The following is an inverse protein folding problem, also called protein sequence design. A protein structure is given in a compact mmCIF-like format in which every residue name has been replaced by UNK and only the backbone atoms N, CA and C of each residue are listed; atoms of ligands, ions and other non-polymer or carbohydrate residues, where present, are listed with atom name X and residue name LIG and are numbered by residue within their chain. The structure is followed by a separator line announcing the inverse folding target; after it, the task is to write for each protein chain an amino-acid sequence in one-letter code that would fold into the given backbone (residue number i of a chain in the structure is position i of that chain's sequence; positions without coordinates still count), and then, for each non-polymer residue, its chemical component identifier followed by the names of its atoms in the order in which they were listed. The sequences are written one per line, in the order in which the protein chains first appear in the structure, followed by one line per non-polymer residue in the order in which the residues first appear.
data_IF_444237066347
#
_entry.id   IF_444237066347
#
_cell.length_a   1.000
_cell.length_b   1.000
_cell.length_c   1.000
_cell.angle_alpha   90.00
_cell.angle_beta   90.00
_cell.angle_gamma   90.00
#
_symmetry.space_group_name_H-M   'P 1'
#
loop_
_entity.id
_entity.type
_entity.pdbx_description
1 polymer ?
#
# COMPACT_ATOMS: atom_id res chain seq x y z
N UNK A 1 -1.47 22.73 11.76
CA UNK A 1 -0.81 22.49 10.54
C UNK A 1 -1.06 20.77 9.81
N UNK A 2 -1.17 19.54 10.39
CA UNK A 2 -1.96 18.30 9.94
C UNK A 2 -3.09 18.83 9.00
N UNK A 3 -4.32 19.51 9.27
CA UNK A 3 -5.35 19.60 8.17
C UNK A 3 -4.70 20.16 7.30
N UNK A 4 -4.45 21.60 7.03
CA UNK A 4 -3.64 21.98 5.74
C UNK A 4 -3.07 21.27 4.97
N UNK A 5 -2.31 20.49 5.67
CA UNK A 5 -1.25 19.64 5.03
C UNK A 5 -2.21 18.31 4.03
N UNK A 6 -3.09 18.07 4.85
CA UNK A 6 -4.04 16.72 4.40
C UNK A 6 -5.02 17.21 3.04
N UNK A 7 -5.44 18.54 3.11
CA UNK A 7 -6.27 19.32 2.12
C UNK A 7 -5.29 19.54 1.12
N UNK A 8 -4.01 20.28 0.81
CA UNK A 8 -2.86 20.20 0.00
C UNK A 8 -2.98 19.22 -0.48
N UNK A 9 -2.83 18.17 -0.14
CA UNK A 9 -2.02 16.94 -0.49
C UNK A 9 -3.51 16.08 -1.64
N UNK A 10 -4.93 15.93 -0.93
CA UNK A 10 -5.91 15.93 -1.64
C UNK A 10 -6.14 16.58 -2.99
N UNK A 11 -5.74 17.15 -2.85
CA UNK A 11 -6.14 18.69 -3.81
C UNK A 11 -5.50 18.37 -4.82
N UNK A 12 -3.84 18.10 -5.02
CA UNK A 12 -2.80 17.63 -5.46
C UNK A 12 -2.94 16.17 -6.41
N UNK A 13 -4.04 14.92 -5.71
CA UNK A 13 -4.11 14.43 -6.01
C UNK A 13 -5.23 14.23 -7.25
N UNK A 14 -6.28 14.64 -6.84
CA UNK A 14 -7.78 15.11 -7.11
C UNK A 14 -7.49 15.80 -8.73
N UNK A 15 -6.47 16.56 -8.65
CA UNK A 15 -6.06 17.43 -9.78
C UNK A 15 -6.92 18.29 -10.08
N UNK A 16 -8.45 18.34 -9.38
CA UNK A 16 -9.79 19.63 -9.45
C UNK A 16 -10.43 18.86 -11.08
N UNK A 17 -10.92 20.02 -10.50
CA UNK A 17 -12.42 19.90 -11.85
C UNK A 17 -11.86 19.08 -13.38
N UNK A 18 -11.19 20.41 -14.12
CA UNK A 18 -11.26 19.83 -15.01
C UNK A 18 -10.32 18.68 -15.33
N UNK A 19 -9.35 17.89 -14.59
CA UNK A 19 -8.84 16.49 -14.27
C UNK A 19 -10.07 15.31 -14.23
N UNK A 20 -11.33 15.76 -13.13
CA UNK A 20 -12.01 14.87 -13.33
C UNK A 20 -12.93 14.73 -14.62
N UNK A 21 -13.26 15.81 -15.08
CA UNK A 21 -14.09 16.20 -16.73
C UNK A 21 -13.14 15.18 -17.57
N UNK A 22 -11.68 15.48 -17.74
CA UNK A 22 -10.98 14.66 -18.16
C UNK A 22 -10.86 13.13 -18.00
N UNK A 23 -10.69 12.95 -16.68
CA UNK A 23 -11.12 11.43 -16.29
C UNK A 23 -12.36 10.98 -17.43
N UNK A 24 -13.34 11.40 -16.61
CA UNK A 24 -14.75 11.16 -17.13
C UNK A 24 -14.60 10.78 -18.72
N UNK A 25 -14.30 11.82 -19.60
CA UNK A 25 -14.45 11.55 -20.73
C UNK A 25 -13.30 10.27 -21.23
N UNK A 26 -12.08 10.21 -20.43
CA UNK A 26 -10.98 8.81 -21.09
C UNK A 26 -12.04 7.42 -20.38
N UNK A 27 -13.02 7.75 -19.51
CA UNK A 27 -13.80 6.48 -18.90
C UNK A 27 -15.01 6.31 -20.01
N UNK A 28 -15.64 7.32 -20.31
CA UNK A 28 -16.70 6.78 -21.79
C UNK A 28 -16.05 6.17 -22.45
N UNK A 29 -15.03 6.58 -23.29
CA UNK A 29 -14.41 6.20 -24.34
C UNK A 29 -13.63 4.62 -24.05
N UNK A 30 -13.51 4.33 -23.08
CA UNK A 30 -12.73 3.10 -22.94
C UNK A 30 -14.13 2.29 -22.51
N UNK A 31 -15.37 2.56 -21.74
CA UNK A 31 -16.11 1.96 -21.29
C UNK A 31 -17.33 1.44 -22.78
N UNK A 32 -17.45 2.68 -23.65
CA UNK A 32 -18.08 2.57 -25.33
C UNK A 32 -17.78 1.23 -25.90
N UNK A 33 -16.36 0.66 -26.07
CA UNK A 33 -16.28 -0.26 -26.46
C UNK A 33 -16.14 -1.63 -25.65
N UNK A 34 -16.73 -2.09 -24.74
CA UNK A 34 -17.25 -2.60 -24.00
C UNK A 34 -18.67 -3.89 -23.99
N UNK A 35 -18.80 -4.71 -24.23
CA UNK A 35 -19.85 -5.44 -24.51
C UNK A 35 -20.12 -5.49 -22.68
N UNK A 36 -21.50 -5.31 -22.36
CA UNK A 36 -22.08 -5.16 -21.29
C UNK A 36 -23.31 -5.40 -20.76
N UNK A 37 -23.14 -5.52 -19.71
CA UNK A 37 -25.04 -5.46 -18.97
C UNK A 37 -25.38 -4.77 -18.04
N UNK A 38 -24.35 -4.19 -17.23
CA UNK A 38 -24.47 -2.92 -16.50
C UNK A 38 -23.71 -1.43 -17.46
N UNK A 39 -25.44 -0.47 -17.30
CA UNK A 39 -25.08 0.97 -18.51
C UNK A 39 -24.30 1.29 -18.25
N UNK A 40 -23.65 1.82 -19.23
CA UNK A 40 -22.19 2.69 -19.66
C UNK A 40 -22.14 3.87 -18.17
N UNK A 41 -23.55 4.09 -17.73
CA UNK A 41 -23.55 5.61 -17.08
C UNK A 41 -22.81 5.03 -15.33
N UNK A 42 -23.34 3.58 -15.16
CA UNK A 42 -22.34 3.31 -13.88
C UNK A 42 -21.11 2.23 -14.11
N UNK A 43 -21.53 2.44 -15.10
CA UNK A 43 -19.23 1.60 -15.35
C UNK A 43 -18.78 2.75 -15.58
N UNK A 44 -19.12 4.03 -15.85
CA UNK A 44 -18.37 5.57 -15.93
C UNK A 44 -18.30 5.48 -14.40
N UNK A 45 -19.07 6.24 -13.70
CA UNK A 45 -19.01 6.16 -12.12
C UNK A 45 -18.34 5.09 -11.17
N UNK A 46 -18.43 4.15 -11.65
CA UNK A 46 -17.65 3.17 -10.66
C UNK A 46 -16.06 3.17 -11.28
N UNK A 47 -16.03 3.34 -12.16
CA UNK A 47 -14.42 3.54 -12.98
C UNK A 47 -13.30 4.66 -11.94
N UNK A 48 -14.74 5.98 -12.45
CA UNK A 48 -14.18 7.19 -11.48
C UNK A 48 -14.03 7.08 -10.22
N UNK A 49 -14.69 6.58 -9.18
CA UNK A 49 -14.87 5.84 -7.78
C UNK A 49 -13.85 5.50 -7.79
N UNK A 50 -13.12 4.40 -8.43
CA UNK A 50 -11.95 3.23 -8.52
C UNK A 50 -10.76 3.75 -8.72
N UNK A 51 -10.69 5.32 -9.64
CA UNK A 51 -9.86 5.83 -9.77
C UNK A 51 -9.38 6.81 -8.40
N UNK A 52 -10.59 7.08 -8.14
CA UNK A 52 -9.96 7.75 -6.62
C UNK A 52 -9.20 6.88 -5.31
N UNK A 53 -10.59 5.78 -5.47
CA UNK A 53 -9.79 4.75 -4.29
C UNK A 53 -8.39 4.66 -4.71
N UNK A 54 -8.11 4.37 -5.79
CA UNK A 54 -6.27 4.44 -6.28
C UNK A 54 -5.48 5.18 -5.70
N UNK A 55 -6.38 6.76 -5.83
CA UNK A 55 -5.06 8.22 -5.48
C UNK A 55 -5.31 8.43 -3.36
N UNK A 56 -6.31 7.74 -3.36
CA UNK A 56 -6.51 7.40 -1.99
C UNK A 56 -5.29 6.82 -1.53
N UNK A 57 -5.27 5.38 -1.44
CA UNK A 57 -4.10 4.33 -1.56
C UNK A 57 -2.39 5.23 -1.40
N UNK A 58 -2.67 5.92 -2.42
CA UNK A 58 -1.46 6.65 -2.70
C UNK A 58 -1.24 7.73 -1.91
N UNK A 59 -2.41 8.32 -1.50
CA UNK A 59 -2.50 9.68 -0.42
C UNK A 59 -2.03 9.37 1.06
N UNK A 60 -2.52 7.78 1.56
CA UNK A 60 -2.16 7.55 2.58
C UNK A 60 -0.52 7.04 2.69
N UNK A 61 0.03 6.83 1.32
CA UNK A 61 1.39 6.24 1.60
C UNK A 61 1.87 7.63 1.63
N UNK A 62 1.91 8.73 0.47
CA UNK A 62 2.90 10.11 1.16
C UNK A 62 2.43 11.08 2.61
N UNK A 63 1.22 10.67 3.12
CA UNK A 63 0.98 10.95 4.65
C UNK A 63 1.80 10.40 5.50
N UNK A 64 2.07 9.11 5.57
CA UNK A 64 2.91 8.48 6.30
C UNK A 64 4.57 8.84 6.10
N UNK A 65 4.79 8.88 5.18
CA UNK A 65 6.09 9.54 4.54
C UNK A 65 6.42 10.93 5.53
N UNK A 66 5.27 12.18 4.97
CA UNK A 66 5.27 13.07 5.63
C UNK A 66 5.48 13.29 6.96
N UNK A 67 4.85 11.96 7.54
CA UNK A 67 4.66 11.86 9.33
C UNK A 67 6.29 11.69 9.92
N UNK A 68 6.24 10.21 9.02
CA UNK A 68 7.61 9.77 9.47
C UNK A 68 8.72 10.79 9.37
N UNK A 69 8.53 12.04 8.16
CA UNK A 69 9.63 12.90 7.88
C UNK A 69 9.77 14.02 9.07
N UNK A 70 9.04 14.39 9.33
CA UNK A 70 8.28 15.30 10.65
C UNK A 70 8.71 14.70 11.97
N UNK A 71 8.97 13.57 12.71
CA UNK A 71 9.21 13.06 13.72
C UNK A 71 10.57 13.09 13.71
N UNK A 72 11.05 13.74 15.21
CA UNK A 72 12.29 14.43 15.48
C UNK A 72 13.57 13.24 16.07
N UNK A 73 12.95 12.41 15.67
CA UNK A 73 13.90 11.18 16.94
C UNK A 73 14.15 10.03 15.06
N UNK A 74 13.51 10.34 13.98
CA UNK A 74 13.51 9.49 13.35
C UNK A 74 14.66 9.93 12.38
N UNK A 75 15.39 9.45 11.42
CA UNK A 75 15.97 9.22 10.27
C UNK A 75 15.64 9.04 8.78
N UNK A 76 14.75 9.23 7.87
CA UNK A 76 14.47 8.76 7.12
C UNK A 76 16.27 8.67 5.93
N UNK A 77 15.73 7.55 5.77
CA UNK A 77 17.07 6.76 4.31
C UNK A 77 17.08 7.70 3.29
N UNK A 78 17.79 8.61 2.97
CA UNK A 78 17.96 9.75 1.84
C UNK A 78 17.83 8.84 0.36
N UNK A 79 16.99 8.89 -0.66
CA UNK A 79 17.16 8.31 -1.48
C UNK A 79 16.55 6.87 -1.83
N UNK A 80 15.74 6.34 -0.54
CA UNK A 80 14.98 5.23 -0.76
C UNK A 80 13.73 5.18 -0.42
N UNK A 81 12.83 6.23 0.58
CA UNK A 81 11.45 6.28 0.52
C UNK A 81 10.92 6.87 -0.84
N UNK A 82 9.86 5.96 -0.99
CA UNK A 82 8.74 6.57 -2.24
C UNK A 82 9.90 6.38 -3.60
N UNK A 83 10.77 5.21 -3.85
CA UNK A 83 11.60 5.41 -5.00
C UNK A 83 11.21 4.00 -5.35
N UNK A 84 11.39 3.71 -6.69
CA UNK A 84 11.38 2.09 -7.06
C UNK A 84 13.23 2.16 -7.23
N UNK A 85 13.52 1.07 -6.55
CA UNK A 85 15.10 0.41 -6.75
C UNK A 85 15.39 -0.60 -7.39
N UNK A 86 16.57 -0.53 -7.92
CA UNK A 86 17.11 -1.78 -8.96
C UNK A 86 17.84 -2.47 -7.53
N UNK A 87 16.80 -3.50 -6.96
CA UNK A 87 17.50 -4.29 -5.92
C UNK A 87 18.26 -5.48 -6.21
N UNK A 88 19.03 -6.38 -5.57
CA UNK A 88 19.52 -7.88 -6.07
C UNK A 88 18.78 -8.81 -5.47
N UNK A 89 18.50 -9.92 -5.54
CA UNK A 89 17.60 -10.78 -4.92
C UNK A 89 19.03 -12.29 -5.49
N UNK A 90 18.95 -12.72 -4.42
CA UNK A 90 19.57 -14.35 -4.43
C UNK A 90 18.50 -14.86 -4.90
N UNK A 91 18.65 -16.10 -6.27
CA UNK A 91 17.62 -17.32 -6.87
C UNK A 91 16.91 -17.75 -5.84
N UNK A 92 17.99 -18.45 -4.50
CA UNK A 92 17.17 -19.56 -3.83
C UNK A 92 16.66 -18.70 -3.01
N UNK A 93 16.86 -17.21 -2.46
CA UNK A 93 16.25 -16.38 -1.56
C UNK A 93 15.03 -16.34 -2.05
N UNK A 94 14.93 -16.28 -2.87
CA UNK A 94 13.36 -15.66 -3.88
C UNK A 94 12.26 -16.86 -3.87
N UNK A 95 13.15 -18.05 -4.30
CA UNK A 95 12.57 -19.13 -4.24
C UNK A 95 12.12 -19.86 -2.74
N UNK A 96 12.62 -19.44 -1.77
CA UNK A 96 12.54 -19.96 -0.62
C UNK A 96 11.53 -18.84 -0.06
N UNK A 97 11.55 -17.77 -0.69
CA UNK A 97 10.09 -16.93 -0.28
C UNK A 97 9.16 -17.23 -0.76
N UNK A 98 9.02 -17.60 -2.26
CA UNK A 98 7.69 -18.00 -2.67
C UNK A 98 7.27 -19.61 -2.37
N UNK A 99 8.02 -20.26 -2.10
CA UNK A 99 7.65 -21.72 -1.26
C UNK A 99 7.30 -21.32 0.04
N UNK A 100 7.44 -19.93 0.69
CA UNK A 100 6.89 -20.32 1.93
C UNK A 100 5.68 -19.44 1.58
N UNK A 101 5.02 -18.64 1.02
CA UNK A 101 4.12 -18.01 0.15
C UNK A 101 3.00 -18.81 -0.33
N UNK A 102 3.83 -19.81 -1.02
CA UNK A 102 2.77 -20.77 -1.86
C UNK A 102 2.01 -21.96 -0.45
N UNK A 103 2.91 -22.21 -0.33
CA UNK A 103 2.21 -23.00 1.26
C UNK A 103 2.14 -22.71 2.53
N UNK A 104 1.44 -22.06 2.60
CA UNK A 104 0.72 -21.47 4.35
C UNK A 104 0.33 -22.44 5.67
N UNK A 105 0.54 -22.34 6.60
CA UNK A 105 0.02 -23.06 7.17
C UNK A 105 -1.29 -23.05 7.12
N UNK A 106 -2.65 -24.12 7.07
CA UNK A 106 -3.64 -24.26 6.70
C UNK A 106 -4.47 -24.85 8.43
N UNK A 107 -5.45 -23.74 8.66
CA UNK A 107 -6.67 -23.14 9.33
C UNK A 107 -5.77 -22.57 10.80
N UNK A 108 -6.72 -22.60 11.68
CA UNK A 108 -6.47 -21.36 12.95
C UNK A 108 -5.61 -21.85 13.76
N UNK A 109 -5.23 -23.06 14.26
CA UNK A 109 -4.88 -24.19 14.81
C UNK A 109 -3.39 -24.08 14.72
N UNK A 110 -2.97 -24.43 13.24
CA UNK A 110 -1.70 -24.66 12.45
C UNK A 110 -1.08 -23.39 12.53
N UNK A 111 -1.54 -22.43 12.32
CA UNK A 111 -1.27 -21.20 11.92
C UNK A 111 -0.66 -20.73 13.19
N UNK A 112 -1.53 -20.15 14.39
CA UNK A 112 -0.84 -20.08 15.69
C UNK A 112 0.17 -20.38 16.39
N UNK A 113 0.49 -22.25 15.96
CA UNK A 113 1.46 -22.89 16.97
C UNK A 113 2.42 -22.83 15.63
N UNK A 114 2.36 -22.58 14.79
CA UNK A 114 3.64 -22.50 13.47
C UNK A 114 4.20 -20.99 13.60
N UNK A 115 3.75 -20.37 13.11
CA UNK A 115 3.91 -18.92 12.44
C UNK A 115 5.07 -18.18 13.15
N UNK A 116 5.44 -17.97 14.40
CA UNK A 116 6.55 -17.97 15.06
C UNK A 116 8.00 -18.72 14.51
N UNK A 117 7.64 -19.51 14.07
CA UNK A 117 8.47 -20.63 13.96
C UNK A 117 9.02 -20.39 12.56
N UNK A 118 8.22 -20.50 11.72
CA UNK A 118 8.02 -19.95 10.28
C UNK A 118 8.63 -18.50 10.05
N UNK A 119 8.26 -17.84 10.44
CA UNK A 119 8.73 -16.33 10.02
C UNK A 119 10.06 -16.29 10.42
N UNK A 120 10.58 -16.47 11.41
CA UNK A 120 11.99 -16.96 12.05
C UNK A 120 12.67 -17.47 11.25
N UNK A 121 12.53 -18.92 10.36
CA UNK A 121 13.31 -19.47 10.52
C UNK A 121 13.14 -18.48 8.21
N UNK A 122 12.22 -18.29 7.85
CA UNK A 122 12.23 -17.39 6.56
C UNK A 122 13.17 -15.99 7.22
N UNK A 123 13.18 -15.31 7.92
CA UNK A 123 14.33 -14.50 8.02
C UNK A 123 15.68 -14.75 8.05
N UNK A 124 15.50 -15.62 8.55
CA UNK A 124 16.89 -16.21 9.30
C UNK A 124 17.61 -16.68 7.36
N UNK A 125 17.04 -17.27 6.79
CA UNK A 125 17.12 -17.57 5.82
C UNK A 125 17.67 -16.63 4.54
N UNK A 126 16.42 -15.44 4.68
CA UNK A 126 16.86 -14.28 3.81
C UNK A 126 18.21 -13.83 4.23
N UNK A 127 18.60 -13.86 5.07
CA UNK A 127 20.00 -12.36 6.03
C UNK A 127 20.80 -13.95 5.46
N UNK A 128 20.58 -15.59 5.44
CA UNK A 128 21.98 -15.97 5.21
C UNK A 128 22.13 -16.49 3.77
N UNK A 129 21.19 -16.06 2.65
CA UNK A 129 21.14 -16.43 1.25
C UNK A 129 21.71 -14.88 0.98
N UNK A 130 20.65 -13.86 1.11
CA UNK A 130 21.19 -12.64 0.55
C UNK A 130 22.83 -12.01 1.03
N UNK A 131 23.51 -12.19 1.84
CA UNK A 131 24.44 -12.30 2.48
C UNK A 131 25.66 -13.23 1.64
N UNK A 132 25.23 -14.44 0.99
CA UNK A 132 26.38 -15.67 0.95
C UNK A 132 27.39 -14.65 -0.57
N UNK A 133 28.50 -14.90 -0.62
CA UNK A 133 29.33 -14.33 -1.33
C UNK A 133 29.39 -15.39 -2.41
N UNK A 134 28.38 -16.52 -2.20
CA UNK A 134 28.63 -17.52 -3.72
C UNK A 134 27.17 -17.13 -4.15
N UNK A 135 26.11 -16.60 -3.73
CA UNK A 135 25.14 -16.14 -4.24
C UNK A 135 24.46 -16.24 -5.56
N UNK A 136 24.08 -16.77 -6.38
CA UNK A 136 23.57 -16.55 -7.45
C UNK A 136 22.86 -15.45 -7.72
N UNK A 137 22.69 -14.04 -7.87
CA UNK A 137 21.91 -12.78 -7.88
C UNK A 137 21.26 -12.21 -9.49
N UNK A 138 20.01 -11.91 -9.04
CA UNK A 138 19.63 -10.88 -10.40
C UNK A 138 18.88 -9.85 -9.66
N UNK A 139 18.38 -8.66 -11.08
CA UNK A 139 18.41 -7.56 -10.33
C UNK A 139 16.88 -7.43 -10.50
N UNK A 140 15.69 -6.89 -10.17
CA UNK A 140 14.68 -6.78 -10.25
C UNK A 140 14.01 -5.21 -9.47
N UNK A 141 13.28 -4.80 -10.13
CA UNK A 141 12.76 -2.90 -9.79
C UNK A 141 11.81 -3.66 -8.75
N UNK A 142 11.81 -3.14 -7.26
CA UNK A 142 10.92 -2.70 -6.54
C UNK A 142 10.79 -1.18 -5.95
N UNK A 143 9.85 -1.04 -5.75
CA UNK A 143 8.96 0.03 -4.98
C UNK A 143 9.27 -0.43 -3.54
N UNK A 144 9.74 0.85 -3.22
CA UNK A 144 9.96 1.40 -1.45
C UNK A 144 9.63 2.36 -1.30
N UNK A 145 8.34 1.84 -0.16
CA UNK A 145 7.18 2.97 0.20
C UNK A 145 7.93 3.87 1.27
N UNK A 146 8.19 3.47 2.33
CA UNK A 146 9.11 4.08 3.42
C UNK A 146 10.18 3.29 4.20
N UNK A 147 11.29 4.13 4.34
CA UNK A 147 12.48 3.79 4.78
C UNK A 147 13.31 4.47 5.62
N UNK A 148 13.04 4.14 7.09
CA UNK A 148 13.55 5.29 8.26
C UNK A 148 14.83 4.39 9.03
N UNK A 149 15.04 5.39 10.18
CA UNK A 149 15.84 4.21 11.56
C UNK A 149 15.85 5.27 12.68
N UNK A 150 15.46 4.28 13.67
CA UNK A 150 15.49 5.03 15.24
C UNK A 150 16.78 4.52 15.94
N UNK A 151 17.95 5.23 16.48
CA UNK A 151 19.25 4.44 16.93
C UNK A 151 19.89 3.95 15.97
N UNK A 152 19.94 3.14 15.93
CA UNK A 152 20.63 2.04 15.08
C UNK A 152 19.53 1.17 14.42
N UNK A 153 18.43 0.98 14.36
CA UNK A 153 17.78 0.06 14.12
C UNK A 153 16.48 0.42 12.40
N UNK A 154 16.96 -0.21 11.47
CA UNK A 154 16.41 0.40 10.60
C UNK A 154 14.79 -0.14 10.14
N UNK A 155 13.81 0.75 9.10
CA UNK A 155 12.57 -0.03 9.48
C UNK A 155 12.30 0.42 7.85
N UNK A 156 11.56 -0.94 7.10
CA UNK A 156 11.15 -0.77 5.77
C UNK A 156 9.40 -0.89 5.81
N UNK A 157 8.70 0.28 5.71
CA UNK A 157 7.37 0.07 5.66
C UNK A 157 6.58 -0.08 4.41
N UNK A 158 5.99 -1.03 3.91
CA UNK A 158 4.97 -1.16 2.98
C UNK A 158 3.71 -1.27 3.36
N UNK A 159 3.23 -0.38 2.66
CA UNK A 159 1.79 0.77 3.43
C UNK A 159 0.89 0.52 1.98
N UNK A 160 -0.25 0.12 3.13
CA UNK A 160 -1.42 -0.51 2.30
C UNK A 160 -3.01 0.53 2.86
N UNK A 161 -3.58 0.86 1.88
CA UNK A 161 -5.15 1.19 2.70
C UNK A 161 -5.79 0.48 3.26
N UNK A 162 -6.00 -0.77 2.59
CA UNK A 162 -7.08 -1.85 3.30
C UNK A 162 -6.40 -3.35 3.40
N UNK A 163 -6.81 -3.99 4.09
CA UNK A 163 -6.56 -5.56 3.99
C UNK A 163 -7.50 -6.09 4.07
N UNK A 164 -8.39 -6.39 2.36
CA UNK A 164 -9.52 -6.29 1.49
C UNK A 164 -9.35 -7.27 0.49
N UNK A 165 -8.16 -7.20 -0.25
CA UNK A 165 -7.88 -7.41 -1.89
C UNK A 165 -8.14 -8.94 -1.16
N UNK A 166 -8.16 -9.51 -2.69
CA UNK A 166 -8.94 -10.89 -3.40
C UNK A 166 -7.52 -11.71 -2.88
N UNK A 167 -8.05 -13.08 -2.43
CA UNK A 167 -7.03 -14.04 -2.30
C UNK A 167 -5.92 -14.05 -3.09
N UNK A 168 -5.73 -13.68 -4.36
CA UNK A 168 -4.68 -13.84 -5.58
C UNK A 168 -3.61 -12.34 -5.20
N UNK A 169 -4.06 -11.24 -4.99
CA UNK A 169 -3.61 -10.56 -4.58
C UNK A 169 -2.86 -10.12 -3.07
N UNK A 170 -3.83 -10.56 -2.10
CA UNK A 170 -2.83 -10.55 -0.55
C UNK A 170 -1.92 -11.84 -0.75
N UNK A 171 -1.87 -12.75 -1.59
CA UNK A 171 -0.55 -13.29 -1.47
C UNK A 171 0.59 -12.87 -2.36
N UNK A 172 0.00 -11.68 -3.33
CA UNK A 172 1.05 -11.19 -4.13
C UNK A 172 1.57 -10.03 -3.13
N UNK A 173 0.91 -9.45 -2.45
CA UNK A 173 1.48 -7.96 -1.37
C UNK A 173 2.57 -8.96 -1.02
N UNK A 174 1.92 -9.89 0.35
CA UNK A 174 3.45 -10.27 1.23
C UNK A 174 4.19 -11.28 0.68
N UNK A 175 3.93 -11.72 -1.04
CA UNK A 175 5.59 -11.69 -1.62
C UNK A 175 6.24 -10.70 -1.94
N UNK A 176 5.61 -9.57 -2.24
CA UNK A 176 6.37 -8.44 -2.82
C UNK A 176 7.15 -8.05 -1.64
N UNK A 177 6.23 -7.61 -0.48
CA UNK A 177 6.72 -7.45 0.70
C UNK A 177 8.07 -8.03 0.88
N UNK A 178 8.11 -9.32 1.20
CA UNK A 178 9.40 -10.10 1.55
C UNK A 178 10.26 -10.00 0.52
N UNK A 179 10.08 -9.66 -0.55
CA UNK A 179 11.33 -9.86 -1.55
C UNK A 179 12.03 -8.41 -1.71
N UNK A 180 11.33 -7.12 -1.45
CA UNK A 180 11.94 -6.08 -1.14
C UNK A 180 12.25 -5.97 -0.13
N UNK A 181 11.85 -6.31 1.02
CA UNK A 181 12.95 -6.51 2.41
C UNK A 181 14.18 -7.55 2.19
N UNK A 182 13.98 -8.69 1.34
CA UNK A 182 15.04 -9.46 1.37
C UNK A 182 16.15 -8.59 0.34
N UNK A 183 16.00 -8.04 -1.00
CA UNK A 183 16.33 -6.94 -1.54
C UNK A 183 17.31 -6.10 -0.53
N UNK A 184 16.49 -4.98 0.26
CA UNK A 184 17.04 -4.13 1.11
C UNK A 184 18.35 -4.88 2.02
N UNK A 185 17.70 -6.52 2.47
CA UNK A 185 18.64 -6.69 3.44
C UNK A 185 19.96 -6.73 2.36
N UNK A 186 20.59 -6.96 1.14
CA UNK A 186 21.54 -7.27 0.55
C UNK A 186 21.99 -5.67 0.11
N UNK A 187 21.29 -4.90 -0.09
CA UNK A 187 21.35 -3.53 -0.36
C UNK A 187 22.16 -2.86 0.51
N UNK A 188 21.42 -2.56 1.37
CA UNK A 188 22.24 -1.98 2.91
C UNK A 188 23.48 -2.95 3.57
N UNK A 189 23.20 -4.41 3.11
CA UNK A 189 24.72 -5.05 3.98
C UNK A 189 24.29 -5.84 5.00
N UNK A 190 22.80 -5.39 5.55
CA UNK A 190 22.49 -5.80 7.03
C UNK A 190 22.69 -7.33 6.88
N UNK A 191 23.49 -7.50 8.17
CA UNK A 191 24.26 -9.36 8.43
C UNK A 191 23.37 -9.75 9.76
N UNK A 192 22.36 -8.73 10.52
CA UNK A 192 22.26 -8.87 11.64
C UNK A 192 20.52 -8.54 11.67
N UNK A 193 19.41 -10.00 11.43
CA UNK A 193 17.87 -9.43 11.66
C UNK A 193 17.38 -8.11 12.47
N UNK A 194 18.42 -7.83 14.10
CA UNK A 194 17.83 -7.01 14.99
C UNK A 194 17.96 -5.74 13.85
N UNK A 195 18.98 -5.50 13.59
CA UNK A 195 19.10 -4.11 12.64
C UNK A 195 18.29 -3.65 11.55
N UNK A 196 17.03 -4.60 11.16
CA UNK A 196 15.94 -4.42 10.27
C UNK A 196 14.75 -5.39 10.13
N UNK A 197 13.82 -4.19 10.39
CA UNK A 197 12.87 -4.91 10.55
C UNK A 197 11.49 -4.15 9.63
N UNK A 198 10.83 -5.40 9.05
CA UNK A 198 9.99 -4.89 8.07
C UNK A 198 8.52 -4.89 8.51
N UNK A 199 7.69 -3.98 8.26
CA UNK A 199 6.61 -3.60 8.68
C UNK A 199 5.29 -3.47 7.26
N UNK A 200 4.92 -4.32 7.19
CA UNK A 200 3.35 -4.27 6.61
C UNK A 200 2.51 -3.36 7.10
N UNK A 201 2.08 -2.59 6.99
CA UNK A 201 1.10 -1.20 7.76
C UNK A 201 -0.23 -0.91 6.43
N UNK A 202 -1.57 -0.92 7.50
CA UNK A 202 -2.64 -1.11 7.13
C UNK A 202 -2.89 0.49 7.58
N UNK A 203 -3.93 0.88 7.01
CA UNK A 203 -4.14 1.99 7.14
C UNK A 203 -5.40 1.59 7.88
N UNK A 204 -6.11 1.31 7.43
CA UNK A 204 -7.49 0.93 8.52
C UNK A 204 -7.29 -0.29 9.44
N UNK A 205 -8.43 -0.75 10.21
CA UNK A 205 -8.44 -2.42 10.82
C UNK A 205 -8.89 -3.05 10.46
N UNK A 206 -9.57 -2.97 9.20
CA UNK A 206 -10.52 -3.92 8.20
C UNK A 206 -9.25 -5.01 8.62
N UNK A 207 -9.79 -7.14 8.72
CA UNK A 207 -8.67 -7.84 8.65
C UNK A 207 -9.09 -9.01 7.63
N UNK A 208 -8.95 -9.27 6.95
CA UNK A 208 -8.83 -10.66 5.61
C UNK A 208 -9.04 -11.63 6.62
N UNK A 209 -7.83 -11.86 6.74
CA UNK A 209 -7.48 -12.85 7.60
C UNK A 209 -7.02 -13.21 9.05
N UNK A 210 -7.67 -14.15 10.00
CA UNK A 210 -7.36 -13.74 11.22
C UNK A 210 -7.34 -15.66 11.78
N UNK A 211 -6.13 -15.72 11.94
CA UNK A 211 -5.12 -15.06 12.44
C UNK A 211 -4.16 -14.94 10.76
N UNK A 212 -3.52 -14.45 10.46
CA UNK A 212 -2.74 -14.11 8.67
C UNK A 212 -2.00 -15.35 9.06
N UNK A 213 -1.55 -15.98 7.59
CA UNK A 213 -1.02 -17.24 7.52
C UNK A 213 0.39 -16.91 7.74
N UNK A 214 1.05 -16.14 6.83
CA UNK A 214 2.46 -15.62 6.69
C UNK A 214 3.03 -14.46 7.41
N UNK A 215 2.35 -13.56 8.29
CA UNK A 215 3.04 -12.63 9.01
C UNK A 215 2.26 -12.50 10.30
N UNK A 216 2.91 -12.16 11.61
CA UNK A 216 2.57 -12.01 12.89
C UNK A 216 1.88 -10.63 12.80
N UNK A 217 0.41 -10.62 13.22
CA UNK A 217 -0.10 -9.42 13.50
C UNK A 217 0.33 -8.60 15.58
N UNK A 218 0.45 -7.12 15.01
CA UNK A 218 1.03 -6.34 15.90
C UNK A 218 2.87 -6.69 16.04
N UNK A 219 3.17 -7.15 15.21
CA UNK A 219 4.84 -6.97 15.23
C UNK A 219 5.08 -6.79 13.62
N UNK A 220 4.94 -7.77 12.83
CA UNK A 220 5.69 -7.14 10.99
C UNK A 220 4.07 -6.42 10.71
N UNK A 221 2.62 -7.08 11.12
CA UNK A 221 1.94 -6.38 10.78
C UNK A 221 1.56 -5.18 11.43
N UNK A 222 0.77 -4.33 11.29
CA UNK A 222 0.32 -2.95 12.05
C UNK A 222 -0.82 -2.49 11.19
N UNK A 223 -1.65 -2.07 12.06
CA UNK A 223 -3.16 -1.41 11.48
C UNK A 223 -3.27 -0.34 12.22
N UNK A 224 -4.29 0.83 11.13
CA UNK A 224 -4.67 1.78 12.17
C UNK A 224 -3.84 2.32 13.32
N UNK A 225 -4.45 2.83 14.71
CA UNK A 225 -3.18 3.50 15.43
C UNK A 225 -2.40 2.89 15.90
N UNK A 226 -1.78 0.94 15.48
CA UNK A 226 -0.84 0.50 16.21
C UNK A 226 0.79 1.20 15.56
N UNK A 227 0.73 1.36 14.37
CA UNK A 227 2.10 2.54 14.16
C UNK A 227 2.16 3.50 14.84
N UNK A 228 1.37 4.42 14.44
CA UNK A 228 1.75 5.75 15.70
C UNK A 228 2.07 5.66 17.19
N UNK A 229 1.22 4.71 17.89
CA UNK A 229 1.31 3.91 19.29
C UNK A 229 2.88 3.26 19.35
N UNK A 230 3.15 2.06 18.61
CA UNK A 230 4.62 1.74 18.80
C UNK A 230 5.46 2.79 18.40
N UNK A 231 4.98 3.61 17.81
CA UNK A 231 6.37 4.56 17.30
C UNK A 231 6.35 5.83 17.56
N UNK A 232 5.20 6.00 18.67
CA UNK A 232 5.26 7.10 19.67
C UNK A 232 5.49 8.49 18.93
N UNK A 233 4.74 8.51 17.97
CA UNK A 233 4.85 9.25 16.94
C UNK A 233 3.91 10.82 17.33
N UNK A 234 4.09 12.19 17.41
CA UNK A 234 4.03 13.56 17.46
C UNK A 234 2.19 13.63 16.87
N UNK A 235 2.08 13.47 15.94
CA UNK A 235 0.53 12.78 14.73
C UNK A 235 0.41 11.76 15.61
N UNK A 236 -0.88 11.80 16.11
CA UNK A 236 -2.26 10.65 16.52
C UNK A 236 -3.00 10.33 15.33
N UNK A 237 -3.10 8.78 14.87
CA UNK A 237 -3.85 7.73 14.06
C UNK A 237 -5.51 8.88 14.29
N UNK A 238 -5.83 9.45 15.68
CA UNK A 238 -7.03 9.50 15.55
C UNK A 238 -7.55 11.14 15.39
N UNK A 239 -6.61 11.63 15.24
CA UNK A 239 -6.47 13.45 14.73
C UNK A 239 -6.39 12.96 13.14
N UNK A 240 -5.79 12.36 12.60
CA UNK A 240 -5.81 11.95 11.15
C UNK A 240 -7.13 11.35 10.71
N UNK A 241 -7.72 10.68 11.51
CA UNK A 241 -9.12 9.74 11.29
C UNK A 241 -9.95 11.23 11.77
N UNK A 242 -10.08 11.86 12.27
CA UNK A 242 -11.14 12.89 12.29
C UNK A 242 -11.45 14.15 11.11
N UNK A 243 -10.00 14.10 11.17
CA UNK A 243 -9.64 14.87 9.77
C UNK A 243 -10.18 14.32 8.73
N UNK A 244 -10.56 13.10 8.31
CA UNK A 244 -10.19 12.76 7.10
C UNK A 244 -11.77 12.29 6.70
N UNK A 245 -12.50 12.03 8.32
CA UNK A 245 -14.34 11.64 8.43
C UNK A 245 -14.82 13.44 7.81
N UNK A 246 -14.31 14.52 8.73
CA UNK A 246 -14.38 15.55 8.62
C UNK A 246 -14.57 15.98 6.92
N UNK A 247 -13.62 16.03 6.43
CA UNK A 247 -13.49 16.49 4.71
C UNK A 247 -14.09 15.32 4.12
N UNK A 248 -14.55 13.93 4.15
CA UNK A 248 -15.15 13.40 3.59
C UNK A 248 -16.74 14.14 3.92
N UNK A 249 -17.34 14.11 4.82
CA UNK A 249 -19.11 14.79 4.71
C UNK A 249 -18.62 16.14 4.35
N UNK A 250 -17.86 16.87 4.28
CA UNK A 250 -17.77 18.37 3.38
C UNK A 250 -17.36 17.82 1.61
N UNK A 251 -17.09 16.73 0.98
CA UNK A 251 -17.24 16.65 -0.07
C UNK A 251 -18.25 15.91 -0.64
N UNK A 252 -18.99 15.96 0.39
CA UNK A 252 -20.41 14.92 -0.25
C UNK A 252 -21.10 15.88 -1.69
N UNK A 253 -21.13 16.99 -1.47
CA UNK A 253 -21.66 17.98 -2.68
C UNK A 253 -21.09 17.52 -3.77
N UNK A 254 -19.68 17.55 -3.34
CA UNK A 254 -18.43 17.72 -4.90
C UNK A 254 -19.00 16.58 -5.78
N UNK A 255 -19.03 15.46 -4.69
CA UNK A 255 -18.95 14.15 -5.41
C UNK A 255 -20.29 13.89 -5.92
N UNK A 256 -21.31 14.38 -5.63
CA UNK A 256 -22.47 14.03 -6.39
C UNK A 256 -22.80 14.85 -7.26
N UNK A 257 -22.07 15.95 -7.63
CA UNK A 257 -21.49 17.36 -8.58
C UNK A 257 -21.22 16.20 -9.80
N UNK A 258 -20.02 15.06 -9.15
CA UNK A 258 -18.93 14.77 -10.27
C UNK A 258 -20.43 13.84 -10.97
N UNK A 259 -20.92 13.04 -10.11
CA UNK A 259 -21.90 11.79 -10.63
C UNK A 259 -22.91 12.72 -11.42
N UNK A 260 -23.67 14.01 -11.36
CA UNK A 260 -24.17 14.20 -12.18
C UNK A 260 -23.76 15.01 -13.77
N UNK A 261 -22.29 15.18 -13.54
CA UNK A 261 -21.55 15.06 -14.52
C UNK A 261 -21.53 14.24 -15.43
N UNK A 262 -21.25 12.93 -15.12
CA UNK A 262 -21.31 11.77 -15.46
C UNK A 262 -22.80 12.02 -16.10
N UNK A 263 -23.81 11.95 -15.68
CA UNK A 263 -24.78 11.62 -16.17
C UNK A 263 -25.32 12.42 -17.36
N UNK A 264 -24.96 13.96 -16.96
CA UNK A 264 -25.29 14.59 -18.34
C UNK A 264 -24.14 14.77 -19.50
N UNK A 265 -23.32 14.06 -19.67
CA UNK A 265 -22.18 13.64 -20.79
C UNK A 265 -22.69 12.55 -21.14
N UNK A 266 -23.21 11.71 -20.73
CA UNK A 266 -24.00 10.38 -21.64
C UNK A 266 -25.14 10.89 -21.80
N UNK A 267 -26.12 11.52 -21.48
CA UNK A 267 -27.24 12.16 -21.98
C UNK A 267 -27.02 12.88 -23.14
N UNK A 268 -25.94 13.63 -23.00
CA UNK A 268 -25.54 14.22 -24.58
C UNK A 268 -24.92 13.58 -25.57
N UNK A 269 -24.07 12.37 -25.25
CA UNK A 269 -23.86 11.45 -26.18
C UNK A 269 -24.88 10.41 -26.79
N UNK A 270 -26.02 10.38 -26.02
CA UNK A 270 -27.39 9.49 -26.20
C UNK A 270 -28.06 10.65 -27.60
N UNK A 271 -28.52 11.49 -26.82
CA UNK A 271 -28.80 12.43 -27.91
C UNK A 271 -28.04 12.72 -29.46
N UNK A 272 -26.90 12.60 -29.20
CA UNK A 272 -26.27 13.06 -30.54
C UNK A 272 -26.02 11.08 -31.39
N UNK A 273 -26.21 10.38 -30.83
CA UNK A 273 -26.60 9.00 -31.40
C UNK A 273 -28.27 8.65 -32.10
N UNK A 274 -29.21 9.61 -31.77
CA UNK A 274 -30.44 9.19 -31.86
C UNK A 274 -30.79 10.33 -33.31
N UNK A 275 -30.17 11.12 -33.90
CA UNK A 275 -30.18 11.78 -34.92
C UNK A 275 -29.15 10.83 -35.82
#
# INVERSE_FOLDING_TARGET
MLEPMIKETIKRLTGGEEEIERQIDILIQKHLTKVHFIPLKYRVLGGLIQSLNIKFGEFVELLLDEIITSEPNFSVVEGTSGVTLTLELEDNCERFIDEYINNPPRGRNEILSTINTRINDLYNKIFLLQNSPAGKFHKKQLDVNVLFKIGETYYYVETKYNDDHDTGKFQDINRKFLKTYAGLVRYFKFTNPKQFKPILYYFNQSIRYNPNPYLRENIEIMRGPLFFTNFKTHIKYEEIERILNTLGDSLEEEFDGYASLVEEKIKQLRSQKTL
#
